data_IF_392874280496
#
_entry.id   IF_392874280496
#
_cell.length_a   1.000
_cell.length_b   1.000
_cell.length_c   1.000
_cell.angle_alpha   90.00
_cell.angle_beta   90.00
_cell.angle_gamma   90.00
#
_symmetry.space_group_name_H-M   'P 1'
#
loop_
_entity.id
_entity.type
_entity.pdbx_description
1 polymer ?
#
# COMPACT_ATOMS: atom_id res chain seq x y z
N UNK A 1 22.14 5.08 -9.18
CA UNK A 1 23.06 6.13 -10.66
C UNK A 1 22.92 7.26 -9.96
N UNK A 2 24.28 8.13 -10.55
CA UNK A 2 24.13 9.40 -9.83
C UNK A 2 23.21 10.66 -10.54
N UNK A 3 22.89 10.17 -11.87
CA UNK A 3 21.67 11.16 -12.25
C UNK A 3 20.93 11.21 -11.26
N UNK A 4 19.94 10.25 -11.06
CA UNK A 4 19.13 10.37 -10.11
C UNK A 4 19.20 11.36 -9.24
N UNK A 5 20.37 11.76 -8.26
CA UNK A 5 21.08 12.48 -7.13
C UNK A 5 20.46 13.82 -7.81
N UNK A 6 21.71 13.97 -8.74
CA UNK A 6 21.53 15.51 -9.67
C UNK A 6 19.90 15.95 -10.09
N UNK A 7 19.01 14.75 -10.47
CA UNK A 7 17.57 15.35 -11.02
C UNK A 7 16.72 15.85 -9.13
N UNK A 8 17.18 14.68 -8.44
CA UNK A 8 16.42 15.12 -6.98
C UNK A 8 17.41 16.33 -6.54
N UNK A 9 18.52 16.64 -6.86
CA UNK A 9 19.01 18.32 -6.10
C UNK A 9 18.09 19.27 -7.37
N UNK A 10 18.04 18.92 -8.67
CA UNK A 10 17.36 20.45 -9.14
C UNK A 10 15.88 20.30 -8.77
N UNK A 11 15.55 19.58 -8.39
CA UNK A 11 14.09 19.40 -7.93
C UNK A 11 13.79 20.35 -6.53
N UNK A 12 15.20 20.00 -5.80
CA UNK A 12 15.53 20.73 -4.46
C UNK A 12 15.94 22.35 -4.70
N UNK A 13 16.49 22.76 -5.59
CA UNK A 13 16.89 23.86 -5.71
C UNK A 13 16.05 24.95 -6.54
N UNK A 14 14.96 24.13 -7.22
CA UNK A 14 14.30 24.84 -7.99
C UNK A 14 12.71 25.12 -6.43
N UNK A 15 13.09 23.82 -5.62
CA UNK A 15 12.02 24.51 -4.79
C UNK A 15 12.53 25.53 -3.91
N UNK A 16 13.84 24.95 -3.38
CA UNK A 16 14.51 26.53 -2.75
C UNK A 16 14.40 27.49 -3.47
N UNK A 17 14.54 27.86 -4.72
CA UNK A 17 14.05 29.07 -5.13
C UNK A 17 12.75 30.07 -6.00
N UNK A 18 11.53 29.08 -5.41
CA UNK A 18 10.53 29.52 -4.96
C UNK A 18 10.00 30.41 -3.49
N UNK A 19 10.95 30.00 -2.40
CA UNK A 19 10.91 30.05 -1.35
C UNK A 19 11.25 31.67 -0.69
N UNK A 20 10.33 32.48 -1.61
CA UNK A 20 10.39 33.55 -1.24
C UNK A 20 8.88 34.17 0.22
N UNK A 21 8.07 33.00 -0.40
CA UNK A 21 6.93 32.91 0.95
C UNK A 21 7.48 32.21 2.24
N UNK A 22 7.13 33.25 3.32
CA UNK A 22 7.85 32.45 5.23
C UNK A 22 7.76 31.02 5.44
N UNK A 23 8.37 30.82 5.61
CA UNK A 23 8.42 29.57 6.19
C UNK A 23 7.13 29.65 7.03
N UNK A 24 6.06 29.09 6.92
CA UNK A 24 5.13 29.14 7.44
C UNK A 24 5.56 27.63 8.38
N UNK A 25 5.12 27.86 9.48
CA UNK A 25 5.32 26.74 10.30
C UNK A 25 4.01 25.99 10.27
N UNK A 26 4.37 24.98 9.25
CA UNK A 26 3.74 24.06 9.15
C UNK A 26 3.35 23.60 11.06
N UNK A 27 1.97 23.36 11.41
CA UNK A 27 1.88 22.74 12.24
C UNK A 27 2.50 21.19 12.50
N UNK A 28 3.16 20.60 13.12
CA UNK A 28 3.55 19.54 13.56
C UNK A 28 2.87 18.35 13.25
N UNK A 29 2.87 17.25 11.76
CA UNK A 29 1.99 16.78 11.61
C UNK A 29 1.79 15.75 12.46
N UNK A 30 0.46 15.45 12.33
CA UNK A 30 -0.70 14.65 13.09
C UNK A 30 0.25 13.49 13.35
N UNK A 31 0.48 12.80 14.46
CA UNK A 31 0.99 11.24 14.18
C UNK A 31 0.78 10.31 13.78
N UNK A 32 -0.59 10.50 13.21
CA UNK A 32 -0.93 9.67 12.61
C UNK A 32 -0.17 9.58 11.35
N UNK A 33 -0.08 10.74 10.55
CA UNK A 33 0.65 10.73 9.34
C UNK A 33 1.94 10.61 9.27
N UNK A 34 2.76 10.27 10.23
CA UNK A 34 3.88 9.97 10.33
C UNK A 34 4.07 8.51 10.59
N UNK A 35 3.21 7.45 11.28
CA UNK A 35 3.16 6.54 11.05
C UNK A 35 2.22 5.62 9.57
N UNK A 36 1.74 6.59 9.19
CA UNK A 36 1.05 6.28 7.69
C UNK A 36 2.62 6.11 6.85
N UNK A 37 3.24 7.41 6.49
CA UNK A 37 4.10 7.73 5.68
C UNK A 37 5.30 6.56 5.92
N UNK A 38 5.79 5.88 7.41
CA UNK A 38 6.44 5.17 7.22
C UNK A 38 6.30 3.96 7.09
N UNK A 39 4.73 3.23 7.13
CA UNK A 39 4.20 2.17 6.58
C UNK A 39 4.17 2.14 4.83
N UNK A 40 4.07 3.61 4.72
CA UNK A 40 4.46 3.73 2.97
C UNK A 40 5.58 3.63 2.76
N UNK A 41 6.78 4.29 3.22
CA UNK A 41 7.81 4.07 2.73
C UNK A 41 8.79 2.73 2.72
N UNK A 42 8.10 1.84 3.97
CA UNK A 42 8.56 0.41 3.92
C UNK A 42 8.19 -0.32 3.09
N UNK A 43 6.55 -0.43 2.36
CA UNK A 43 6.45 -0.70 1.42
C UNK A 43 6.70 -0.58 0.26
N UNK A 44 6.87 0.52 0.00
CA UNK A 44 7.79 0.98 -1.56
C UNK A 44 9.38 0.55 -1.21
N UNK A 45 9.97 0.72 0.11
CA UNK A 45 11.18 0.28 -0.52
C UNK A 45 11.59 -1.38 -0.85
N UNK A 46 10.46 -2.44 0.23
CA UNK A 46 10.23 -3.46 0.02
C UNK A 46 10.07 -3.95 -1.99
N UNK A 47 8.94 -3.33 -2.41
CA UNK A 47 8.58 -3.25 -3.88
C UNK A 47 10.05 -2.58 -4.85
N UNK A 48 10.61 -2.14 -4.39
CA UNK A 48 11.44 -1.40 -5.39
C UNK A 48 11.17 -0.09 -5.85
N UNK A 49 10.48 0.72 -4.89
CA UNK A 49 9.93 2.32 -5.69
C UNK A 49 11.24 2.81 -4.97
N UNK A 50 12.14 2.78 -4.84
CA UNK A 50 13.74 3.43 -4.44
C UNK A 50 13.05 5.20 -4.56
N UNK A 51 12.80 5.48 -5.99
CA UNK A 51 13.01 6.99 -6.26
C UNK A 51 11.86 7.54 -5.54
N UNK A 52 10.55 6.79 -5.31
CA UNK A 52 9.44 7.27 -4.80
C UNK A 52 9.00 7.39 -3.20
N UNK A 53 10.24 6.39 -3.05
CA UNK A 53 10.35 6.40 -1.24
C UNK A 53 11.40 7.82 -1.14
N UNK A 54 12.35 8.21 -1.60
CA UNK A 54 13.16 8.90 -1.38
C UNK A 54 12.55 10.20 -1.61
N UNK A 55 11.32 10.62 -2.70
CA UNK A 55 10.83 11.56 -2.90
C UNK A 55 9.84 12.22 -1.77
N UNK A 56 8.96 10.79 -0.88
CA UNK A 56 8.03 11.22 -0.25
C UNK A 56 8.86 11.31 1.09
N UNK A 57 10.17 10.80 1.51
CA UNK A 57 11.33 11.29 2.74
C UNK A 57 11.30 12.62 2.59
N UNK A 58 11.59 13.08 1.24
CA UNK A 58 12.01 14.66 1.46
C UNK A 58 10.91 15.78 1.12
N UNK A 59 9.38 15.36 1.05
CA UNK A 59 8.75 15.88 1.19
C UNK A 59 7.93 15.85 2.30
N UNK A 60 7.97 14.76 3.18
CA UNK A 60 7.65 14.81 4.62
C UNK A 60 8.39 15.48 5.26
N UNK A 61 7.71 16.87 5.78
CA UNK A 61 8.30 18.07 6.57
C UNK A 61 9.35 17.56 7.75
N UNK A 62 9.33 16.20 7.91
CA UNK A 62 10.43 15.44 9.46
C UNK A 62 11.64 14.38 8.91
N UNK A 63 12.35 15.00 8.34
CA UNK A 63 13.20 13.60 7.85
C UNK A 63 14.29 13.32 8.58
N UNK A 64 14.22 14.62 10.17
CA UNK A 64 15.34 13.96 11.61
C UNK A 64 14.16 12.52 11.92
N UNK A 65 12.98 12.52 11.82
CA UNK A 65 11.78 11.72 12.71
C UNK A 65 11.99 10.16 12.14
N UNK A 66 12.40 9.87 10.69
CA UNK A 66 12.48 8.88 9.46
C UNK A 66 13.73 8.54 9.77
N UNK A 67 14.29 7.08 9.58
CA UNK A 67 12.93 6.13 9.30
C UNK A 67 12.70 5.58 10.77
N UNK A 68 11.28 5.56 11.17
CA UNK A 68 10.77 4.63 12.65
C UNK A 68 11.70 3.17 12.52
N UNK A 69 11.80 2.75 14.05
CA UNK A 69 11.59 1.88 14.44
C UNK A 69 10.80 0.82 14.10
N UNK A 70 11.32 -0.16 13.08
CA UNK A 70 10.13 -1.22 13.13
C UNK A 70 9.56 -1.98 13.75
N UNK A 71 9.83 -1.99 15.30
CA UNK A 71 9.35 -2.73 16.14
C UNK A 71 8.51 -1.45 17.20
N UNK A 72 8.93 -0.92 16.76
CA UNK A 72 8.22 1.01 17.28
C UNK A 72 7.02 0.45 16.95
N UNK A 73 6.98 0.50 15.27
CA UNK A 73 5.71 0.76 14.66
C UNK A 73 4.67 -0.79 15.02
N UNK A 74 5.33 -1.63 14.80
CA UNK A 74 4.68 -2.79 15.77
C UNK A 74 3.75 -2.31 17.07
N UNK A 75 4.83 -2.44 18.07
CA UNK A 75 4.14 -1.97 19.42
C UNK A 75 3.02 -0.83 18.89
N UNK A 76 3.08 -0.02 18.49
CA UNK A 76 2.30 1.34 18.42
C UNK A 76 0.94 1.26 17.59
N UNK A 77 1.27 0.15 16.30
CA UNK A 77 -0.07 -0.19 16.05
C UNK A 77 -1.14 -1.59 16.19
N UNK A 78 -0.34 -2.04 17.83
CA UNK A 78 -0.89 -3.40 18.29
C UNK A 78 -0.70 -4.08 17.25
N UNK A 79 0.47 -4.58 16.62
CA UNK A 79 0.37 -5.78 15.49
C UNK A 79 0.87 -6.80 16.11
N UNK A 80 0.47 -8.01 16.16
CA UNK A 80 0.87 -9.45 16.63
C UNK A 80 1.30 -10.14 15.04
N UNK A 81 2.47 -9.98 14.69
CA UNK A 81 2.84 -10.62 13.67
C UNK A 81 2.37 -12.12 13.34
N UNK A 82 2.13 -12.93 12.78
CA UNK A 82 2.00 -14.23 12.40
C UNK A 82 3.84 -14.36 11.47
N UNK A 83 3.87 -15.40 11.70
CA UNK A 83 5.54 -15.57 10.68
C UNK A 83 5.59 -15.18 9.58
N UNK A 84 4.12 -15.76 9.06
CA UNK A 84 3.90 -15.18 7.42
C UNK A 84 4.40 -13.52 7.25
N UNK A 85 4.28 -12.70 8.20
CA UNK A 85 3.88 -11.21 7.51
C UNK A 85 5.50 -10.74 8.49
N UNK A 86 6.54 -11.92 9.14
CA UNK A 86 7.80 -11.15 9.37
C UNK A 86 8.72 -10.42 8.60
N UNK A 87 8.85 -11.40 7.39
CA UNK A 87 9.76 -11.07 6.39
C UNK A 87 8.70 -9.91 5.33
N UNK A 88 7.25 -9.69 5.65
CA UNK A 88 6.60 -8.65 4.67
C UNK A 88 6.55 -7.21 5.33
N UNK A 89 6.66 -6.13 4.42
CA UNK A 89 6.20 -5.01 5.22
C UNK A 89 4.91 -4.80 6.12
N UNK A 90 5.21 -4.04 7.11
CA UNK A 90 3.93 -3.83 8.39
C UNK A 90 2.57 -3.58 7.67
N UNK A 91 2.56 -2.93 6.25
CA UNK A 91 1.16 -2.48 5.74
C UNK A 91 0.19 -3.93 5.52
N UNK A 92 1.13 -4.99 5.34
CA UNK A 92 0.54 -6.30 4.76
C UNK A 92 -0.06 -7.13 6.04
N UNK A 93 0.69 -6.89 6.80
CA UNK A 93 -0.51 -7.01 8.29
C UNK A 93 -1.41 -6.77 8.79
N UNK A 94 -1.27 -5.03 8.70
CA UNK A 94 -2.28 -4.58 8.54
C UNK A 94 -3.58 -4.67 7.83
N UNK A 95 -3.46 -4.86 6.70
CA UNK A 95 -4.53 -5.38 5.21
C UNK A 95 -4.89 -6.87 5.79
N UNK A 96 -4.19 -7.76 6.26
CA UNK A 96 -4.66 -8.94 6.98
C UNK A 96 -5.31 -9.01 7.89
N UNK A 97 -5.28 -8.20 8.72
CA UNK A 97 -5.93 -7.72 10.43
C UNK A 97 -6.75 -7.59 10.13
N UNK A 98 -7.05 -6.73 8.74
CA UNK A 98 -8.99 -6.04 8.85
C UNK A 98 -9.05 -6.93 8.05
N UNK A 99 -8.88 -7.84 6.93
CA UNK A 99 -9.55 -8.83 6.23
C UNK A 99 -9.77 -9.50 6.85
N UNK A 100 -9.17 -10.41 7.82
CA UNK A 100 -9.61 -11.18 8.61
C UNK A 100 -10.22 -11.24 9.99
N UNK A 101 -10.96 -9.45 9.81
CA UNK A 101 -12.08 -9.04 10.97
C UNK A 101 -13.41 -8.60 9.97
N UNK A 102 -13.39 -8.59 8.72
CA UNK A 102 -14.34 -8.56 7.58
C UNK A 102 -15.22 -9.82 7.68
N UNK A 103 -16.50 -10.30 8.23
CA UNK A 103 -17.21 -11.72 8.04
C UNK A 103 -16.87 -11.92 6.42
N UNK A 104 -17.01 -13.30 5.95
CA UNK A 104 -16.59 -13.64 4.77
C UNK A 104 -18.09 -13.50 4.32
N UNK A 105 -18.29 -13.23 3.40
CA UNK A 105 -19.64 -12.82 2.83
C UNK A 105 -20.40 -14.27 2.41
N UNK A 106 -21.38 -15.46 2.74
CA UNK A 106 -21.85 -15.93 2.20
C UNK A 106 -21.68 -16.03 1.12
N UNK A 107 -21.09 -17.34 0.98
CA UNK A 107 -21.01 -17.44 -0.82
C UNK A 107 -22.52 -17.48 -1.47
N UNK A 108 -22.81 -15.87 -2.14
CA UNK A 108 -23.97 -16.09 -3.38
C UNK A 108 -24.14 -17.53 -3.47
N UNK A 109 -25.37 -17.72 -3.26
CA UNK A 109 -26.02 -19.37 -4.25
C UNK A 109 -26.31 -18.83 -5.62
N UNK A 110 -24.77 -19.63 -5.88
CA UNK A 110 -24.53 -20.23 -7.58
C UNK A 110 -25.87 -20.41 -8.34
N UNK A 111 -26.36 -19.21 -8.65
CA UNK A 111 -27.70 -19.45 -9.47
C UNK A 111 -27.27 -20.12 -10.69
N UNK A 112 -27.32 -21.40 -10.79
CA UNK A 112 -26.79 -22.47 -11.76
C UNK A 112 -28.38 -22.05 -12.41
N UNK A 113 -28.05 -21.53 -13.49
CA UNK A 113 -29.16 -21.17 -14.64
C UNK A 113 -28.89 -22.79 -15.80
N UNK A 114 -30.47 -23.52 -15.13
CA UNK A 114 -30.69 -24.77 -15.74
C UNK A 114 -31.49 -24.80 -16.94
N UNK A 115 -31.43 -23.73 -17.69
CA UNK A 115 -31.57 -22.86 -18.79
C UNK A 115 -30.41 -24.10 -20.04
N UNK A 116 -29.71 -24.14 -19.73
CA UNK A 116 -28.75 -24.69 -20.71
C UNK A 116 -28.31 -26.16 -20.93
N UNK A 117 -29.01 -26.86 -19.46
CA UNK A 117 -29.23 -28.07 -19.60
C UNK A 117 -30.43 -28.81 -20.74
N UNK A 118 -31.18 -28.60 -20.99
CA UNK A 118 -32.27 -28.64 -22.49
C UNK A 118 -32.26 -28.40 -23.66
N UNK A 119 -30.73 -28.66 -24.27
CA UNK A 119 -30.61 -28.18 -25.92
C UNK A 119 -29.85 -28.88 -26.50
N UNK A 120 -29.90 -30.57 -26.30
CA UNK A 120 -29.49 -31.85 -26.80
C UNK A 120 -29.81 -33.05 -26.78
N UNK A 121 -31.35 -32.81 -27.47
CA UNK A 121 -32.03 -34.35 -28.09
C UNK A 121 -31.85 -34.54 -29.52
N UNK A 122 -30.70 -35.70 -29.59
CA UNK A 122 -30.69 -36.00 -30.78
C UNK A 122 -31.83 -36.68 -31.23
N UNK A 123 -32.52 -35.85 -32.49
CA UNK A 123 -33.61 -36.50 -33.81
C UNK A 123 -33.38 -37.89 -34.29
N UNK A 124 -34.29 -38.58 -33.71
CA UNK A 124 -34.40 -40.05 -34.44
C UNK A 124 -34.51 -39.93 -35.86
N UNK A 125 -34.24 -40.51 -36.48
CA UNK A 125 -34.18 -40.80 -38.12
C UNK A 125 -34.38 -42.47 -38.29
N UNK A 126 -35.65 -42.50 -38.37
CA UNK A 126 -35.79 -44.19 -38.33
C UNK A 126 -36.03 -44.29 -39.83
N UNK A 127 -35.23 -44.94 -40.39
CA UNK A 127 -34.72 -45.73 -41.78
C UNK A 127 -36.04 -46.74 -42.10
N UNK A 128 -36.63 -46.61 -43.07
CA UNK A 128 -37.21 -47.58 -43.63
C UNK A 128 -36.26 -48.40 -45.08
#
# INVERSE_FOLDING_TARGET
>A
GVMAGIKAQVRREIFTALEDEPEETRDPPLRENVLINELIREYLQYNGYLHTASVLQAEASHPEVMPLDRNFLKRELRLQLSEEYQSLPLLYAVIGRLSSQMPVPDPEPVQVDRSDAFSSAPSEVSSA
#
